data_IF_084181084048
#
_entry.id   IF_084181084048
#
_cell.length_a   1.000
_cell.length_b   1.000
_cell.length_c   1.000
_cell.angle_alpha   90.00
_cell.angle_beta   90.00
_cell.angle_gamma   90.00
#
_symmetry.space_group_name_H-M   'P 1'
#
loop_
_entity.id
_entity.type
_entity.pdbx_description
1 polymer ?
#
# COMPACT_ATOMS: atom_id res chain seq x y z
N UNK A 1 -36.29 -1.64 -1.09
CA UNK A 1 -37.42 -0.56 -1.22
C UNK A 1 -36.62 0.94 -1.94
N UNK A 2 -36.12 0.97 -3.10
CA UNK A 2 -36.02 1.85 -4.07
C UNK A 2 -36.87 2.63 -4.55
N UNK A 3 -37.25 3.82 -4.51
CA UNK A 3 -36.62 5.21 -4.51
C UNK A 3 -37.26 5.56 -3.02
N UNK A 4 -37.23 4.63 -1.83
CA UNK A 4 -37.62 5.21 -1.13
C UNK A 4 -36.12 6.76 0.17
N UNK A 5 -36.90 7.64 -0.49
CA UNK A 5 -35.90 8.58 -0.18
C UNK A 5 -35.90 8.94 1.35
N UNK A 6 -36.91 8.44 2.37
CA UNK A 6 -37.25 8.72 3.52
C UNK A 6 -35.73 7.66 4.40
N UNK A 7 -35.88 6.62 3.76
CA UNK A 7 -34.61 5.35 4.22
C UNK A 7 -33.37 5.83 3.91
N UNK A 8 -33.13 5.59 6.06
CA UNK A 8 -31.61 5.99 6.29
C UNK A 8 -30.31 5.08 5.53
N UNK A 9 -30.45 3.72 5.00
CA UNK A 9 -29.22 3.30 3.98
C UNK A 9 -29.45 3.53 2.59
N UNK A 10 -31.09 4.55 2.11
CA UNK A 10 -30.58 4.68 1.19
C UNK A 10 -30.01 6.38 0.99
N UNK A 11 -30.21 7.08 1.90
CA UNK A 11 -29.70 8.85 2.17
C UNK A 11 -27.77 8.06 2.53
N UNK A 12 -27.36 7.13 2.76
CA UNK A 12 -26.58 6.81 2.86
C UNK A 12 -25.52 6.45 2.01
N UNK A 13 -25.97 5.68 1.07
CA UNK A 13 -25.83 5.25 -0.23
C UNK A 13 -26.06 5.31 -1.30
N UNK A 14 -26.66 6.59 -1.28
CA UNK A 14 -27.06 7.24 -2.41
C UNK A 14 -27.24 8.73 -2.26
N UNK A 15 -26.97 9.48 -2.97
CA UNK A 15 -25.90 9.07 -4.08
C UNK A 15 -24.44 8.62 -4.29
N UNK A 16 -24.10 7.53 -5.20
CA UNK A 16 -22.66 7.27 -4.63
C UNK A 16 -21.94 8.01 -5.49
N UNK A 17 -20.58 7.88 -4.45
CA UNK A 17 -19.41 8.82 -4.54
C UNK A 17 -18.80 8.25 -5.50
N UNK A 18 -18.50 7.36 -6.35
CA UNK A 18 -17.90 6.62 -7.60
C UNK A 18 -18.85 5.82 -8.16
N UNK A 19 -19.16 5.76 -9.67
CA UNK A 19 -19.77 4.53 -10.28
C UNK A 19 -18.23 4.21 -10.84
N UNK A 20 -17.66 3.09 -11.07
CA UNK A 20 -16.30 2.64 -10.86
C UNK A 20 -16.94 1.61 -12.07
N UNK A 21 -16.47 1.66 -13.86
CA UNK A 21 -16.52 0.97 -14.56
C UNK A 21 -15.57 0.49 -15.19
N UNK A 22 -15.88 -0.16 -16.88
CA UNK A 22 -14.99 -0.17 -17.53
C UNK A 22 -15.16 0.64 -18.90
N UNK A 23 -14.38 1.24 -19.24
CA UNK A 23 -14.31 2.05 -20.51
C UNK A 23 -15.47 1.98 -22.01
N UNK A 24 -15.84 0.47 -21.82
CA UNK A 24 -16.37 -0.11 -23.35
C UNK A 24 -17.78 0.28 -22.66
N UNK A 25 -18.58 0.36 -21.16
CA UNK A 25 -19.55 0.77 -20.58
C UNK A 25 -19.95 2.38 -20.50
N UNK A 26 -19.05 3.10 -20.61
CA UNK A 26 -18.92 4.75 -20.66
C UNK A 26 -20.25 5.52 -21.01
N UNK A 27 -20.45 4.76 -22.08
CA UNK A 27 -21.80 5.74 -22.71
C UNK A 27 -23.08 5.75 -22.00
N UNK A 28 -23.14 4.00 -21.66
CA UNK A 28 -24.22 3.69 -21.00
C UNK A 28 -24.09 4.43 -19.14
N UNK A 29 -23.55 4.60 -18.72
CA UNK A 29 -23.04 5.25 -17.22
C UNK A 29 -23.31 6.58 -17.32
N UNK A 30 -22.25 7.45 -18.59
CA UNK A 30 -22.15 8.83 -18.51
C UNK A 30 -23.25 9.57 -19.11
N UNK A 31 -24.08 9.16 -19.75
CA UNK A 31 -24.66 9.43 -20.47
C UNK A 31 -25.96 8.97 -20.33
N UNK A 32 -26.67 7.53 -20.70
CA UNK A 32 -27.92 7.41 -20.65
C UNK A 32 -28.16 7.23 -19.00
N UNK A 33 -28.16 6.51 -17.93
CA UNK A 33 -28.13 6.30 -16.76
C UNK A 33 -28.01 7.71 -16.05
N UNK A 34 -27.42 8.69 -15.98
CA UNK A 34 -28.09 10.26 -15.60
C UNK A 34 -29.13 10.84 -16.09
N UNK A 35 -29.48 10.49 -17.60
CA UNK A 35 -30.53 10.78 -18.14
C UNK A 35 -31.97 10.39 -17.56
N UNK A 36 -31.56 8.97 -17.66
CA UNK A 36 -32.85 8.31 -16.93
C UNK A 36 -33.11 8.41 -15.02
N UNK A 37 -31.67 8.62 -14.39
CA UNK A 37 -32.22 9.00 -13.45
C UNK A 37 -33.37 10.72 -13.43
N UNK A 38 -32.43 11.18 -14.06
CA UNK A 38 -32.79 13.25 -13.90
C UNK A 38 -34.53 13.19 -14.10
N UNK A 39 -34.18 12.34 -15.07
CA UNK A 39 -36.17 11.83 -15.89
C UNK A 39 -36.74 11.35 -14.97
N UNK A 40 -36.22 11.15 -13.91
CA UNK A 40 -37.00 10.12 -12.95
C UNK A 40 -37.18 10.83 -11.58
N UNK A 41 -36.54 12.13 -11.69
CA UNK A 41 -35.99 13.04 -10.18
C UNK A 41 -35.47 12.52 -9.53
N UNK A 42 -34.30 11.73 -9.93
CA UNK A 42 -33.24 11.08 -8.64
C UNK A 42 -32.10 11.93 -8.96
N UNK A 43 -31.35 12.28 -8.29
CA UNK A 43 -29.77 12.58 -8.19
C UNK A 43 -28.94 11.27 -8.90
N UNK A 44 -28.14 12.27 -9.72
CA UNK A 44 -26.99 11.47 -10.16
C UNK A 44 -26.07 11.52 -9.31
N UNK A 45 -25.41 9.74 -9.85
CA UNK A 45 -23.69 9.55 -8.99
C UNK A 45 -22.77 11.02 -9.14
N UNK A 46 -22.26 11.42 -8.09
CA UNK A 46 -21.34 12.24 -8.05
C UNK A 46 -20.22 12.11 -8.89
N UNK A 47 -19.85 11.07 -9.36
CA UNK A 47 -18.69 10.85 -10.28
C UNK A 47 -18.65 9.53 -11.14
N UNK A 48 -18.27 9.41 -12.22
CA UNK A 48 -17.96 8.23 -13.02
C UNK A 48 -17.14 7.86 -13.29
N UNK A 49 -15.99 7.04 -13.08
CA UNK A 49 -14.96 6.84 -13.32
C UNK A 49 -15.02 5.37 -14.09
N UNK A 50 -14.22 5.66 -15.53
CA UNK A 50 -14.04 4.30 -16.39
C UNK A 50 -12.58 4.35 -16.81
N UNK A 51 -12.34 3.02 -15.81
CA UNK A 51 -11.03 2.56 -16.44
C UNK A 51 -10.61 1.90 -17.34
N UNK A 52 -9.59 1.70 -17.94
CA UNK A 52 -9.10 1.29 -19.18
C UNK A 52 -9.16 -0.46 -19.02
N UNK A 53 -8.55 -1.60 -19.82
CA UNK A 53 -8.46 -2.52 -20.30
C UNK A 53 -7.19 -3.46 -19.82
N UNK A 54 -7.61 -4.50 -19.06
CA UNK A 54 -6.07 -5.48 -18.75
C UNK A 54 -5.79 -5.88 -19.90
N UNK A 55 -5.00 -5.73 -20.42
CA UNK A 55 -4.07 -6.98 -21.80
C UNK A 55 -3.59 -7.81 -21.57
N UNK A 56 -3.46 -8.82 -22.13
CA UNK A 56 -2.13 -9.75 -22.24
C UNK A 56 -1.14 -9.72 -23.27
N UNK A 57 0.19 -8.96 -22.79
CA UNK A 57 0.97 -8.10 -23.67
C UNK A 57 0.35 -7.19 -24.39
N UNK A 58 0.46 -6.86 -25.41
CA UNK A 58 -0.27 -5.99 -26.35
C UNK A 58 -1.50 -6.40 -26.79
N UNK A 59 -2.20 -7.27 -26.29
CA UNK A 59 -3.18 -8.12 -27.18
C UNK A 59 -4.70 -7.88 -26.12
N UNK A 60 -6.01 -7.47 -26.68
CA UNK A 60 -6.60 -8.00 -25.46
C UNK A 60 -7.20 -9.19 -25.36
N UNK A 61 -7.51 -9.94 -24.24
CA UNK A 61 -7.46 -11.06 -23.52
C UNK A 61 -9.43 -11.65 -24.32
N UNK A 62 -8.70 -12.85 -24.58
CA UNK A 62 -10.17 -13.42 -25.28
C UNK A 62 -9.68 -15.15 -24.89
N UNK A 63 -10.74 -15.74 -24.95
CA UNK A 63 -11.05 -16.92 -24.46
C UNK A 63 -10.65 -17.73 -25.62
N UNK A 64 -10.71 -17.25 -26.52
CA UNK A 64 -10.76 -18.14 -28.40
C UNK A 64 -9.01 -18.14 -28.72
N UNK A 65 -8.02 -16.90 -28.28
CA UNK A 65 -6.96 -16.92 -28.23
C UNK A 65 -5.95 -17.53 -27.45
N UNK A 66 -7.00 -18.29 -25.95
CA UNK A 66 -6.05 -18.64 -24.77
C UNK A 66 -4.95 -17.82 -24.50
N UNK A 67 -5.21 -16.21 -24.19
CA UNK A 67 -4.17 -15.47 -23.79
C UNK A 67 -5.05 -15.00 -22.40
N UNK A 68 -6.08 -15.38 -21.82
CA UNK A 68 -6.58 -15.20 -20.78
C UNK A 68 -5.05 -15.28 -19.74
N UNK A 69 -5.26 -14.76 -18.31
CA UNK A 69 -4.90 -14.49 -17.31
C UNK A 69 -5.49 -14.88 -16.47
N UNK A 70 -5.73 -16.01 -15.92
CA UNK A 70 -6.72 -16.72 -14.68
C UNK A 70 -6.38 -15.74 -13.72
N UNK A 71 -7.02 -14.87 -12.63
CA UNK A 71 -6.62 -14.01 -11.84
C UNK A 71 -6.76 -15.33 -10.42
N UNK A 72 -7.27 -16.32 -10.10
CA UNK A 72 -7.17 -17.51 -9.26
C UNK A 72 -6.14 -17.86 -9.58
N UNK A 73 -5.90 -18.61 -10.46
CA UNK A 73 -4.23 -19.22 -10.90
C UNK A 73 -3.13 -18.20 -10.44
N UNK A 74 -2.82 -16.72 -10.52
CA UNK A 74 -2.42 -15.91 -10.22
C UNK A 74 -2.44 -16.28 -8.55
N UNK A 75 -3.19 -16.16 -8.07
CA UNK A 75 -3.43 -15.87 -6.64
C UNK A 75 -2.81 -17.12 -5.91
N UNK A 76 -3.73 -18.23 -6.57
CA UNK A 76 -3.08 -19.38 -6.29
C UNK A 76 -1.27 -19.61 -6.13
N UNK A 77 -1.00 -19.25 -6.91
CA UNK A 77 0.87 -19.06 -6.99
C UNK A 77 1.54 -18.49 -6.68
N UNK A 78 0.90 -16.89 -6.21
CA UNK A 78 1.64 -15.93 -5.80
C UNK A 78 1.51 -15.33 -4.49
N UNK A 79 0.05 -14.90 -4.00
CA UNK A 79 -1.07 -15.22 -3.37
C UNK A 79 -2.08 -13.50 -4.07
N UNK A 80 -3.11 -13.19 -3.12
CA UNK A 80 -3.59 -11.82 -3.63
C UNK A 80 -3.16 -10.83 -3.17
N UNK A 81 -2.52 -10.63 -2.55
CA UNK A 81 -1.77 -9.08 -1.80
C UNK A 81 -0.77 -9.15 -3.23
N UNK A 82 0.34 -9.75 -3.28
CA UNK A 82 1.01 -9.58 -4.78
C UNK A 82 0.78 -9.29 -5.78
N UNK A 83 -0.98 -9.65 -6.38
CA UNK A 83 -1.74 -8.98 -7.64
C UNK A 83 -2.46 -8.10 -7.28
N UNK A 84 -3.16 -7.67 -6.28
CA UNK A 84 -3.63 -6.38 -5.35
C UNK A 84 -2.56 -4.88 -5.96
N UNK A 85 -1.37 -5.42 -5.63
CA UNK A 85 -0.05 -4.64 -5.68
C UNK A 85 0.23 -3.93 -7.25
N UNK A 86 0.36 -5.31 -7.88
CA UNK A 86 0.47 -5.00 -9.46
C UNK A 86 -0.41 -4.48 -9.79
N UNK A 87 -1.48 -4.68 -9.84
CA UNK A 87 -2.86 -3.63 -10.40
C UNK A 87 -2.37 -2.66 -10.41
N UNK A 88 -2.41 -1.59 -8.92
CA UNK A 88 -2.45 -0.51 -8.03
C UNK A 88 -1.32 -0.02 -8.97
N UNK A 89 -0.21 -0.56 -9.08
CA UNK A 89 1.18 0.05 -9.57
C UNK A 89 1.54 0.10 -10.91
N UNK A 90 1.68 -0.74 -11.33
CA UNK A 90 2.24 -1.49 -13.03
C UNK A 90 0.51 -0.69 -14.05
N UNK A 91 -0.53 -0.56 -13.45
CA UNK A 91 -1.14 -0.53 -14.53
C UNK A 91 -1.76 1.51 -14.12
N UNK A 92 -1.48 1.88 -14.99
CA UNK A 92 -1.73 2.90 -14.43
C UNK A 92 -3.66 3.47 -14.68
N UNK A 93 -4.06 3.60 -13.42
CA UNK A 93 -5.40 3.90 -12.92
C UNK A 93 -5.82 4.44 -14.05
N UNK A 94 -7.53 3.68 -14.99
CA UNK A 94 -8.28 4.51 -16.25
C UNK A 94 -7.27 4.40 -17.61
N UNK A 95 -5.96 4.00 -17.48
CA UNK A 95 -5.52 3.55 -18.94
C UNK A 95 -5.34 2.06 -19.22
N UNK A 96 -5.16 1.75 -20.64
CA UNK A 96 -5.23 0.27 -20.38
C UNK A 96 -3.58 0.15 -20.27
N UNK A 97 -3.97 -1.23 -19.48
CA UNK A 97 -2.55 -1.72 -18.67
C UNK A 97 -2.52 -3.14 -19.54
N UNK A 98 -0.82 -3.63 -19.35
CA UNK A 98 -0.72 -4.64 -19.70
C UNK A 98 0.37 -5.88 -18.97
N UNK A 99 -0.61 -6.62 -18.54
CA UNK A 99 -0.32 -7.70 -17.48
C UNK A 99 0.54 -8.54 -17.88
N UNK A 100 1.96 -9.22 -17.46
CA UNK A 100 2.86 -10.54 -18.12
C UNK A 100 3.14 -11.00 -16.92
N UNK A 101 3.36 -12.44 -16.87
CA UNK A 101 4.20 -12.61 -16.14
C UNK A 101 5.12 -12.73 -15.22
N UNK A 102 6.47 -12.20 -16.23
CA UNK A 102 7.16 -11.66 -15.98
C UNK A 102 7.03 -10.26 -15.36
N UNK A 103 6.40 -9.35 -16.07
CA UNK A 103 6.72 -8.29 -15.06
C UNK A 103 5.53 -8.21 -13.60
N UNK A 104 4.86 -8.95 -13.93
CA UNK A 104 4.29 -9.21 -12.41
C UNK A 104 5.48 -9.96 -11.02
N UNK A 105 6.37 -11.14 -11.38
CA UNK A 105 6.95 -11.24 -10.97
C UNK A 105 8.31 -10.15 -10.99
N UNK A 106 8.63 -9.41 -11.51
CA UNK A 106 9.60 -8.40 -11.50
C UNK A 106 9.00 -7.82 -10.42
N UNK A 107 7.98 -6.78 -10.57
CA UNK A 107 7.09 -6.30 -9.54
C UNK A 107 7.16 -6.86 -7.78
N UNK A 108 6.57 -8.23 -8.09
CA UNK A 108 7.23 -9.18 -7.26
C UNK A 108 8.59 -9.06 -5.99
N UNK A 109 9.25 -9.06 -6.93
CA UNK A 109 10.72 -9.50 -6.43
C UNK A 109 11.17 -8.10 -6.41
N UNK A 110 11.06 -7.09 -7.22
CA UNK A 110 11.58 -5.36 -6.78
C UNK A 110 11.34 -4.63 -5.35
N UNK A 111 9.97 -4.91 -5.43
CA UNK A 111 9.26 -3.85 -4.10
C UNK A 111 8.70 -5.01 -3.16
N UNK A 112 8.14 -5.82 -3.08
CA UNK A 112 7.61 -6.43 -2.17
C UNK A 112 8.68 -7.08 -1.71
N UNK A 113 9.52 -8.00 -2.35
CA UNK A 113 10.41 -9.31 -1.90
C UNK A 113 11.76 -8.55 -1.40
N UNK A 114 12.23 -7.55 -2.50
CA UNK A 114 13.86 -6.83 -2.26
C UNK A 114 13.53 -5.57 -1.47
N UNK A 115 12.88 -4.73 -1.35
CA UNK A 115 12.41 -3.29 -0.71
C UNK A 115 11.84 -3.76 0.59
N UNK A 116 9.94 -3.86 0.19
CA UNK A 116 9.80 -3.83 1.81
C UNK A 116 10.04 -4.91 2.39
N UNK A 117 9.81 -6.51 1.84
CA UNK A 117 9.73 -7.49 3.06
C UNK A 117 11.54 -7.62 3.52
N UNK A 118 12.54 -7.03 2.65
CA UNK A 118 14.26 -6.82 3.17
C UNK A 118 14.33 -5.80 4.09
N UNK A 119 13.39 -4.63 4.01
CA UNK A 119 13.41 -3.65 4.69
C UNK A 119 13.20 -4.29 6.48
N UNK A 120 11.75 -4.71 6.30
CA UNK A 120 11.16 -5.41 7.53
C UNK A 120 11.75 -6.70 8.46
N UNK A 121 12.91 -7.95 7.24
CA UNK A 121 13.08 -8.42 7.83
C UNK A 121 14.51 -8.42 8.65
N UNK A 122 15.23 -7.35 7.13
CA UNK A 122 16.66 -6.32 7.65
C UNK A 122 16.37 -6.14 9.39
N UNK A 123 15.78 -4.76 9.49
CA UNK A 123 15.55 -4.20 10.59
C UNK A 123 14.75 -4.99 11.96
N UNK A 124 14.50 -5.88 11.73
CA UNK A 124 13.51 -6.34 13.30
C UNK A 124 14.70 -7.38 13.71
N UNK A 125 15.35 -8.37 12.44
CA UNK A 125 16.48 -9.41 12.98
C UNK A 125 17.63 -8.14 12.92
N UNK A 126 17.81 -7.51 12.79
CA UNK A 126 19.05 -6.52 13.93
C UNK A 126 18.06 -5.97 14.89
N UNK A 127 16.69 -5.87 15.27
CA UNK A 127 16.19 -5.03 16.47
C UNK A 127 16.48 -6.54 17.66
N UNK A 128 16.45 -7.84 17.08
CA UNK A 128 16.56 -8.86 18.02
C UNK A 128 18.13 -9.20 18.44
N UNK A 129 18.99 -8.82 18.02
CA UNK A 129 20.48 -8.50 17.96
C UNK A 129 20.30 -7.64 18.93
N UNK A 130 20.02 -6.77 18.72
CA UNK A 130 20.82 -5.18 19.86
C UNK A 130 19.64 -5.74 21.00
N UNK A 131 18.20 -5.34 20.74
CA UNK A 131 17.80 -4.68 21.53
C UNK A 131 16.73 -5.78 21.84
N UNK A 132 16.95 -7.30 22.19
CA UNK A 132 16.04 -8.08 22.58
C UNK A 132 14.55 -8.22 21.91
N UNK A 133 14.35 -7.98 20.78
CA UNK A 133 13.24 -7.77 20.28
C UNK A 133 12.09 -6.57 21.58
N UNK A 134 13.12 -5.61 21.54
CA UNK A 134 11.99 -4.70 22.35
C UNK A 134 12.60 -3.21 21.55
N UNK A 135 11.20 -2.11 21.54
CA UNK A 135 11.58 -1.41 20.93
C UNK A 135 12.74 -0.08 21.80
N UNK A 136 13.75 0.07 21.19
CA UNK A 136 14.38 0.89 22.06
C UNK A 136 14.23 2.51 22.35
N UNK A 137 14.85 2.85 23.70
CA UNK A 137 14.39 4.16 24.19
C UNK A 137 15.72 5.01 22.94
N UNK A 138 14.91 6.18 22.62
CA UNK A 138 15.75 7.12 21.45
C UNK A 138 16.41 8.36 21.65
N UNK A 139 17.50 8.69 21.79
CA UNK A 139 17.75 10.14 21.88
C UNK A 139 17.25 10.97 21.19
N UNK A 140 17.84 12.63 20.57
CA UNK A 140 17.20 12.98 20.05
C UNK A 140 17.56 13.11 18.66
N UNK A 141 16.47 13.00 17.88
CA UNK A 141 16.56 12.70 16.24
C UNK A 141 16.95 13.84 15.54
N UNK A 142 18.10 13.33 14.78
CA UNK A 142 18.89 14.44 13.80
C UNK A 142 18.08 14.51 12.60
N UNK A 143 18.70 15.50 12.14
CA UNK A 143 18.59 16.05 10.69
C UNK A 143 17.62 15.09 9.95
N UNK A 144 18.81 13.90 9.70
CA UNK A 144 18.50 12.83 8.72
C UNK A 144 17.39 12.23 8.75
N UNK A 145 17.07 11.54 10.28
CA UNK A 145 16.14 11.40 11.20
C UNK A 145 14.51 11.86 11.02
N UNK A 146 14.64 12.82 10.84
CA UNK A 146 13.49 13.97 10.56
C UNK A 146 13.37 14.37 9.56
N UNK A 147 13.91 14.22 8.41
CA UNK A 147 14.06 14.12 7.13
C UNK A 147 13.06 13.14 6.28
N UNK A 148 13.65 11.47 7.32
CA UNK A 148 12.56 10.60 6.18
C UNK A 148 11.59 10.56 7.13
N UNK A 149 11.62 10.68 8.49
CA UNK A 149 9.94 10.96 9.10
C UNK A 149 9.32 11.95 8.58
N UNK A 150 9.63 13.24 8.18
CA UNK A 150 8.65 13.87 7.99
C UNK A 150 8.44 14.19 6.40
N UNK A 151 9.17 12.85 5.30
CA UNK A 151 8.79 13.06 3.98
C UNK A 151 7.00 12.26 4.03
N UNK A 152 6.78 11.48 4.75
CA UNK A 152 5.44 10.63 4.99
C UNK A 152 4.57 11.41 5.26
N UNK A 153 4.91 12.22 6.53
CA UNK A 153 3.92 12.75 7.66
C UNK A 153 3.20 14.08 6.98
N UNK A 154 4.21 14.71 6.18
CA UNK A 154 3.74 16.14 5.48
C UNK A 154 3.16 15.88 3.97
N UNK A 155 3.20 14.99 3.32
CA UNK A 155 2.66 14.06 2.56
C UNK A 155 0.93 13.49 2.69
N UNK A 156 0.41 13.29 4.09
CA UNK A 156 -0.49 12.47 4.35
C UNK A 156 -2.44 12.94 3.39
N UNK A 157 -1.94 14.63 3.48
CA UNK A 157 -3.32 14.84 2.44
C UNK A 157 -3.02 14.80 1.37
N UNK A 158 -2.04 14.98 0.36
CA UNK A 158 -2.03 14.78 -0.90
C UNK A 158 -2.06 13.17 -1.05
N UNK A 159 -1.70 12.63 0.14
CA UNK A 159 -1.83 11.04 -0.31
C UNK A 159 -3.77 10.31 0.12
N UNK A 160 -4.07 11.21 0.62
CA UNK A 160 -5.19 11.38 0.57
C UNK A 160 -6.18 11.53 -0.69
N UNK A 161 -5.98 12.88 -1.13
CA UNK A 161 -6.27 13.26 -2.42
C UNK A 161 -5.65 12.39 -3.68
N UNK A 162 -5.12 11.71 -3.33
CA UNK A 162 -4.59 11.02 -4.47
C UNK A 162 -5.62 9.59 -4.84
N UNK A 163 -5.83 8.92 -3.36
CA UNK A 163 -6.75 7.88 -3.58
C UNK A 163 -8.26 8.75 -3.72
N UNK A 164 -8.50 9.47 -3.46
CA UNK A 164 -10.48 10.13 -3.30
C UNK A 164 -10.20 10.74 -4.72
N UNK A 165 -8.78 11.25 -5.52
CA UNK A 165 -9.28 11.05 -6.89
C UNK A 165 -8.66 9.51 -7.75
N UNK A 166 -8.52 8.39 -7.13
CA UNK A 166 -8.26 7.36 -8.08
C UNK A 166 -6.75 7.50 -8.70
N UNK A 167 -6.09 7.90 -8.45
CA UNK A 167 -4.42 8.28 -8.76
C UNK A 167 -4.28 7.30 -8.06
N UNK A 168 -4.13 5.59 -8.23
CA UNK A 168 -3.39 4.80 -7.13
C UNK A 168 -2.02 4.23 -7.32
N UNK A 169 -1.68 4.56 -9.06
CA UNK A 169 0.16 4.60 -9.08
C UNK A 169 0.42 5.24 -8.29
N UNK A 170 -0.11 6.76 -8.35
CA UNK A 170 1.16 7.65 -7.50
C UNK A 170 1.15 7.59 -6.63
N UNK A 171 -0.29 7.24 -5.96
CA UNK A 171 -0.02 6.86 -4.46
C UNK A 171 0.77 5.79 -4.38
N UNK A 172 0.87 4.54 -4.44
CA UNK A 172 1.68 3.59 -4.21
C UNK A 172 3.26 3.73 -5.16
N UNK A 173 3.53 4.76 -5.90
CA UNK A 173 5.00 5.08 -6.05
C UNK A 173 5.43 5.84 -5.31
N UNK A 174 5.09 6.67 -5.04
CA UNK A 174 5.25 7.71 -3.52
C UNK A 174 5.96 6.34 -2.01
N UNK A 175 5.11 5.26 -1.98
CA UNK A 175 5.32 4.45 -1.21
C UNK A 175 6.70 3.54 -1.81
N UNK A 176 6.73 3.04 -2.70
CA UNK A 176 7.84 2.83 -3.42
C UNK A 176 9.47 3.84 -2.99
N UNK A 177 9.17 5.11 -2.99
CA UNK A 177 10.24 5.78 -2.95
C UNK A 177 10.62 5.96 -1.28
N UNK A 178 9.23 6.54 -0.82
CA UNK A 178 9.89 6.00 0.77
C UNK A 178 10.27 4.75 1.25
N UNK A 179 9.88 3.66 0.83
CA UNK A 179 10.56 2.08 0.94
C UNK A 179 11.93 2.49 0.53
N UNK A 180 12.01 2.63 -0.47
CA UNK A 180 14.03 3.38 -1.16
C UNK A 180 14.86 3.72 0.03
N UNK A 181 14.00 4.69 0.03
CA UNK A 181 14.76 6.35 1.37
C UNK A 181 14.87 5.33 2.69
N UNK A 182 13.85 4.35 3.08
CA UNK A 182 14.12 3.91 4.08
C UNK A 182 15.25 2.95 4.23
N UNK A 183 15.28 1.96 3.13
CA UNK A 183 16.42 1.07 3.23
C UNK A 183 18.04 1.85 2.89
N UNK A 184 17.88 3.31 2.11
CA UNK A 184 19.27 3.81 1.90
C UNK A 184 19.35 4.30 3.69
N UNK A 185 18.71 5.24 3.99
CA UNK A 185 18.90 5.39 5.47
C UNK A 185 19.54 4.08 6.76
N UNK A 186 19.02 3.29 6.46
CA UNK A 186 19.59 2.31 7.26
C UNK A 186 20.36 1.48 6.44
N UNK A 187 20.91 1.85 5.59
CA UNK A 187 22.40 1.81 5.08
C UNK A 187 23.08 2.80 5.48
N UNK A 188 23.30 3.60 4.90
CA UNK A 188 23.91 5.09 5.23
C UNK A 188 24.23 5.16 6.42
N UNK A 189 23.02 4.92 7.74
CA UNK A 189 23.66 5.36 9.28
C UNK A 189 24.22 4.11 10.05
N UNK A 190 24.41 2.85 8.88
CA UNK A 190 25.19 2.06 9.02
C UNK A 190 25.63 1.20 10.74
N UNK A 191 24.39 1.11 11.34
CA UNK A 191 24.14 1.16 12.81
C UNK A 191 25.10 -0.16 13.44
N UNK A 192 25.15 -1.50 12.56
CA UNK A 192 26.08 -2.59 12.74
C UNK A 192 27.84 -1.89 12.92
N UNK A 193 28.06 -0.46 12.63
CA UNK A 193 29.52 -0.08 12.96
C UNK A 193 29.22 0.78 13.89
N UNK A 194 28.24 1.11 14.87
CA UNK A 194 27.73 2.05 16.30
C UNK A 194 27.45 1.62 17.19
N UNK A 195 28.54 0.31 17.65
CA UNK A 195 27.88 -0.74 19.08
C UNK A 195 28.59 -0.08 20.28
N UNK A 196 29.62 1.12 19.81
CA UNK A 196 30.29 2.49 20.69
C UNK A 196 29.15 3.70 21.27
N UNK A 197 28.65 3.44 20.11
CA UNK A 197 27.21 5.01 20.63
C UNK A 197 25.93 4.26 20.13
N UNK A 198 25.85 3.62 21.64
CA UNK A 198 24.11 2.97 21.97
C UNK A 198 23.16 3.97 21.83
N UNK A 199 23.21 5.44 22.26
CA UNK A 199 22.05 6.24 21.70
C UNK A 199 21.68 6.15 20.62
N UNK A 200 22.71 6.34 19.76
CA UNK A 200 22.90 6.70 18.29
C UNK A 200 21.80 5.08 17.52
N UNK A 201 22.79 4.62 18.11
CA UNK A 201 22.17 2.85 17.55
C UNK A 201 20.72 2.79 17.72
N UNK A 202 20.41 3.25 18.95
CA UNK A 202 19.14 3.32 19.48
C UNK A 202 18.08 3.94 18.74
N UNK A 203 18.10 4.83 18.02
CA UNK A 203 17.76 6.12 17.85
C UNK A 203 17.65 5.60 16.37
N UNK A 204 18.69 5.14 15.51
CA UNK A 204 18.25 4.25 14.21
C UNK A 204 17.18 3.32 14.30
N UNK A 205 17.53 2.31 15.03
CA UNK A 205 16.42 1.19 14.89
C UNK A 205 15.02 1.62 15.83
N UNK A 206 14.80 2.98 16.34
CA UNK A 206 13.67 3.17 16.64
C UNK A 206 12.96 3.99 15.22
N UNK A 207 13.74 4.88 14.63
CA UNK A 207 13.10 5.72 13.18
C UNK A 207 13.10 4.63 12.48
N UNK A 208 13.99 3.39 11.98
CA UNK A 208 13.50 2.48 11.11
C UNK A 208 12.36 1.40 11.34
N UNK A 209 12.15 1.37 12.75
CA UNK A 209 10.79 0.40 13.42
C UNK A 209 9.51 1.70 12.94
N UNK A 210 9.54 3.04 13.15
CA UNK A 210 8.39 3.85 12.77
C UNK A 210 8.30 4.32 11.68
N UNK A 211 9.21 4.28 10.88
CA UNK A 211 8.89 3.92 9.32
C UNK A 211 8.27 2.76 8.46
N UNK A 212 8.76 1.68 8.74
CA UNK A 212 8.03 0.66 8.76
C UNK A 212 6.46 0.73 9.31
N UNK A 213 6.47 0.64 10.48
CA UNK A 213 4.66 1.33 11.22
C UNK A 213 4.36 1.90 9.88
N UNK A 214 4.90 3.12 9.70
CA UNK A 214 4.18 4.38 8.92
C UNK A 214 3.81 3.61 7.57
N UNK A 215 4.79 3.12 6.94
CA UNK A 215 4.80 2.54 5.39
C UNK A 215 3.86 1.44 5.26
N UNK A 216 3.64 0.70 6.52
CA UNK A 216 2.65 -0.79 7.18
C UNK A 216 1.26 -0.11 7.01
N UNK A 217 1.29 0.99 7.64
CA UNK A 217 -0.10 1.28 7.54
C UNK A 217 -0.66 2.33 5.86
N UNK A 218 0.24 2.82 5.12
CA UNK A 218 -0.03 3.18 3.84
C UNK A 218 -0.45 1.90 2.76
N UNK A 219 0.40 1.18 3.01
CA UNK A 219 -0.08 -0.27 2.64
C UNK A 219 -0.74 -0.83 2.55
N UNK A 220 -2.02 -0.83 4.04
CA UNK A 220 -2.54 -1.61 4.62
C UNK A 220 -4.27 -1.48 3.36
N UNK A 221 -4.55 -0.22 2.47
CA UNK A 221 -5.26 -0.28 1.48
C UNK A 221 -5.27 -1.58 0.36
N UNK A 222 -4.19 -1.57 0.38
CA UNK A 222 -3.55 -2.06 -1.02
C UNK A 222 -3.33 -3.65 -1.01
N UNK A 223 -2.08 -4.08 0.52
CA UNK A 223 -1.79 -5.69 0.82
C UNK A 223 -2.59 -5.41 2.46
N UNK A 224 -3.59 -5.70 2.53
CA UNK A 224 -3.64 -5.82 3.68
C UNK A 224 -3.44 -6.89 4.58
N UNK A 225 -3.38 -7.76 3.76
CA UNK A 225 -2.67 -9.33 4.51
C UNK A 225 -1.64 -9.29 4.93
N UNK A 226 -0.92 -8.50 4.51
CA UNK A 226 1.21 -8.66 4.69
C UNK A 226 1.19 -7.67 5.37
N UNK A 227 0.34 -6.57 5.22
CA UNK A 227 0.40 -5.35 6.31
C UNK A 227 0.09 -5.40 7.57
N UNK A 228 -0.66 -5.91 7.81
CA UNK A 228 -1.57 -6.07 8.94
C UNK A 228 -0.35 -7.48 9.76
N UNK A 229 0.10 -8.17 8.92
CA UNK A 229 0.98 -9.29 9.76
C UNK A 229 2.04 -8.38 10.05
N UNK A 230 2.79 -7.32 9.83
CA UNK A 230 3.67 -6.27 10.09
C UNK A 230 3.53 -5.59 11.05
N UNK A 231 2.28 -4.91 10.80
CA UNK A 231 1.61 -3.99 12.13
C UNK A 231 1.54 -4.84 13.46
N UNK A 232 0.86 -5.82 13.49
CA UNK A 232 0.74 -6.54 14.39
C UNK A 232 1.82 -7.25 15.25
N UNK A 233 3.03 -6.65 15.00
CA UNK A 233 4.57 -7.26 15.86
C UNK A 233 4.11 -6.08 16.22
N UNK A 234 4.02 -5.11 16.67
CA UNK A 234 4.10 -4.37 16.88
C UNK A 234 3.23 -3.82 18.38
N UNK A 235 2.33 -4.64 18.41
CA UNK A 235 1.09 -4.67 19.69
C UNK A 235 0.57 -3.49 20.01
N UNK A 236 0.00 -2.89 18.66
CA UNK A 236 -0.33 -1.36 18.88
C UNK A 236 -1.90 -1.37 19.02
N UNK A 237 -2.70 -0.53 19.63
CA UNK A 237 -4.34 -0.27 19.82
C UNK A 237 -4.60 0.25 18.41
N UNK A 238 -6.02 0.32 18.09
CA UNK A 238 -6.63 0.68 17.16
C UNK A 238 -6.16 1.89 16.63
N UNK A 239 -6.18 2.61 17.57
CA UNK A 239 -5.96 4.11 17.14
C UNK A 239 -4.97 4.65 16.39
N UNK A 240 -3.92 3.59 16.82
CA UNK A 240 -1.97 3.92 16.10
C UNK A 240 -2.29 3.13 14.80
N UNK A 241 -3.12 2.69 14.17
CA UNK A 241 -3.04 2.26 12.83
C UNK A 241 -4.04 2.64 11.78
N UNK A 242 -4.51 3.69 12.65
CA UNK A 242 -5.35 4.85 11.86
C UNK A 242 -4.16 5.66 11.15
N UNK A 243 -4.79 6.02 9.46
CA UNK A 243 -4.20 6.82 8.70
C UNK A 243 -3.28 8.15 9.38
N UNK A 244 -3.90 8.74 10.23
CA UNK A 244 -3.78 10.65 11.20
C UNK A 244 -2.79 9.97 12.12
N UNK A 245 -2.26 8.81 12.77
CA UNK A 245 -1.33 8.20 13.48
C UNK A 245 0.24 8.25 12.44
N UNK A 246 -0.10 8.34 11.37
CA UNK A 246 1.30 8.97 11.04
C UNK A 246 2.20 10.06 10.96
N UNK A 247 0.94 10.80 11.09
CA UNK A 247 1.49 12.09 12.12
C UNK A 247 2.45 12.67 12.55
N UNK A 248 2.26 11.45 13.69
CA UNK A 248 3.05 11.20 14.92
C UNK A 248 4.06 10.60 14.72
N UNK A 249 5.35 10.92 15.15
CA UNK A 249 6.93 10.16 15.08
C UNK A 249 7.31 9.27 16.09
N UNK A 250 6.21 9.82 16.96
CA UNK A 250 6.31 8.80 18.59
C UNK A 250 5.47 7.81 19.22
N UNK A 251 4.82 7.09 18.23
CA UNK A 251 3.59 5.74 18.71
C UNK A 251 4.33 5.17 18.79
N UNK A 252 5.37 4.24 18.59
CA UNK A 252 5.88 3.56 19.24
C UNK A 252 6.58 3.63 20.61
N UNK A 253 6.20 2.90 21.71
CA UNK A 253 7.22 3.02 23.28
C UNK A 253 7.81 2.41 23.33
N UNK A 254 8.88 3.15 23.67
CA UNK A 254 9.95 2.31 24.16
C UNK A 254 9.87 1.50 25.51
N UNK A 255 10.57 0.31 25.02
CA UNK A 255 10.71 -0.88 25.82
C UNK A 255 9.76 -1.99 25.51
N UNK A 256 8.79 -1.38 25.11
CA UNK A 256 7.56 -1.98 24.58
C UNK A 256 8.18 -3.29 23.62
N UNK A 257 7.73 -4.85 24.03
CA UNK A 257 8.19 -5.98 23.46
C UNK A 257 7.52 -5.94 22.05
N UNK A 258 8.41 -6.28 20.81
CA UNK A 258 7.87 -6.18 19.62
C UNK A 258 8.00 -7.93 19.37
N UNK A 259 7.52 -8.56 17.86
CA UNK A 259 7.65 -10.18 17.70
C UNK A 259 8.32 -10.26 16.00
N UNK A 260 9.00 -11.49 16.58
CA UNK A 260 9.54 -11.78 15.20
C UNK A 260 8.78 -11.77 13.87
N UNK A 261 9.50 -11.77 12.88
CA UNK A 261 8.51 -11.58 11.78
C UNK A 261 9.23 -12.87 10.77
N UNK A 262 7.90 -13.52 9.94
CA UNK A 262 8.78 -14.60 9.12
C UNK A 262 9.10 -13.88 7.76
N UNK A 263 9.59 -14.42 6.90
CA UNK A 263 9.50 -13.89 5.31
C UNK A 263 8.44 -13.69 5.17
N UNK A 264 8.06 -12.28 4.40
CA UNK A 264 6.68 -11.38 4.12
C UNK A 264 6.88 -12.08 2.78
N UNK A 265 7.75 -12.48 1.62
CA UNK A 265 7.42 -12.48 0.41
C UNK A 265 8.91 -13.10 0.53
N UNK A 266 8.61 -14.29 -0.75
CA UNK A 266 9.42 -15.11 -1.19
C UNK A 266 9.95 -14.47 -2.42
N UNK A 267 11.22 -14.47 -2.72
CA UNK A 267 11.76 -14.13 -4.10
C UNK A 267 11.20 -15.28 -4.76
N UNK A 268 11.03 -14.96 -5.78
CA UNK A 268 10.72 -16.01 -7.34
C UNK A 268 11.45 -15.98 -8.24
N UNK A 269 11.70 -17.17 -8.62
CA UNK A 269 12.96 -17.61 -9.36
C UNK A 269 12.29 -17.64 -10.37
N UNK A 270 13.51 -17.06 -11.92
CA UNK A 270 12.92 -17.38 -13.53
C UNK A 270 12.24 -19.00 -13.89
N UNK A 271 12.33 -20.05 -13.03
CA UNK A 271 12.00 -21.32 -13.72
C UNK A 271 10.45 -21.81 -12.40
N UNK A 272 10.03 -20.44 -11.55
CA UNK A 272 8.90 -21.31 -10.91
C UNK A 272 8.31 -20.30 -11.53
#
# INVERSE_FOLDING_TARGET
>A
NYPDTKNIKYKNFWPANVHMIGKDILRFHAVYWPAFLLAAGLTPPKRIYGHGWILSGEEKMSKSRGNILDPLEIIDKYGLDPLRYYLLKEVSFGNDGSITQDKLVSCINSDLANNYGNLCQRVISFNEKNCNLSIPEKDKFIEDDLALLNKISKNIDSLRSNIDNQELSTYTNFIVDCLFDANKYFNDQEPWKRKSDIKRLNTIIYVSLEIIRKISILLNPIIPETSLKVLKIFNLVQSDLKFDSIKDHEVLKSNNKIKKIDILFKKIEKND
#
